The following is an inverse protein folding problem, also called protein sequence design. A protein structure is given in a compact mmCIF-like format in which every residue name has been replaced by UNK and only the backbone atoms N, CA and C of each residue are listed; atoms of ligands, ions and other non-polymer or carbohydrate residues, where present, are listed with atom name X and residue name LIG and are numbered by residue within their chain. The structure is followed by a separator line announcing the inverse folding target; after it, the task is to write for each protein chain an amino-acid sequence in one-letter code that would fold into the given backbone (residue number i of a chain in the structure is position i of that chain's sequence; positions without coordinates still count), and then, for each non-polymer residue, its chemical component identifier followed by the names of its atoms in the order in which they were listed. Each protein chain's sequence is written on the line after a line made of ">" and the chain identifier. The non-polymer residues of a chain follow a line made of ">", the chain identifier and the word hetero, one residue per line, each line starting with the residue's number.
data_IF_149119377407
#
_entry.id   IF_149119377407
#
_cell.length_a   1.000
_cell.length_b   1.000
_cell.length_c   1.000
_cell.angle_alpha   90.00
_cell.angle_beta   90.00
_cell.angle_gamma   90.00
#
_symmetry.space_group_name_H-M   'P 1'
#
loop_
_entity.id
_entity.type
_entity.pdbx_description
1 polymer ?
#
# COMPACT_ATOMS: atom_id res chain seq x y z
N UNK A 1 12.38 28.19 -33.74
CA UNK A 1 12.54 29.17 -32.67
C UNK A 1 10.75 29.42 -32.59
N UNK A 2 9.54 29.18 -31.73
CA UNK A 2 8.79 30.03 -31.97
C UNK A 2 8.17 30.07 -29.86
N UNK A 3 8.30 31.55 -30.40
CA UNK A 3 8.28 32.74 -29.20
C UNK A 3 6.65 31.82 -28.13
N UNK A 4 6.80 31.83 -26.88
CA UNK A 4 5.59 31.52 -25.70
C UNK A 4 5.21 32.66 -25.73
N UNK A 5 3.58 33.19 -25.54
CA UNK A 5 3.47 34.01 -25.19
C UNK A 5 2.55 34.16 -23.83
N UNK A 6 3.00 34.24 -23.10
CA UNK A 6 2.57 34.58 -21.14
C UNK A 6 1.26 35.39 -21.49
N UNK A 7 0.51 35.10 -21.41
CA UNK A 7 -0.65 35.40 -21.02
C UNK A 7 -1.25 35.81 -19.67
N UNK A 8 -0.59 36.99 -19.40
CA UNK A 8 -1.35 37.04 -17.53
C UNK A 8 -2.74 37.14 -17.90
N UNK A 9 -3.60 36.57 -16.80
CA UNK A 9 -4.89 36.95 -16.25
C UNK A 9 -5.11 37.85 -14.74
N UNK A 10 -5.67 38.47 -15.23
CA UNK A 10 -5.85 39.55 -13.93
C UNK A 10 -6.81 38.42 -12.83
N UNK A 11 -6.39 38.45 -11.46
CA UNK A 11 -7.12 38.06 -10.17
C UNK A 11 -8.06 38.81 -9.82
N UNK A 12 -9.52 39.13 -10.27
CA UNK A 12 -10.48 39.84 -9.49
C UNK A 12 -10.87 39.24 -8.07
N UNK A 13 -10.60 39.86 -7.13
CA UNK A 13 -11.03 39.69 -5.48
C UNK A 13 -12.58 39.68 -5.58
N UNK A 14 -13.11 38.84 -5.26
CA UNK A 14 -14.15 39.07 -4.12
C UNK A 14 -14.65 38.60 -3.44
N UNK A 15 -14.73 39.70 -2.13
CA UNK A 15 -14.78 39.65 -0.70
C UNK A 15 -16.44 39.47 -0.50
N UNK A 16 -16.67 38.46 -0.26
CA UNK A 16 -17.68 38.06 0.32
C UNK A 16 -18.15 38.05 1.76
N UNK A 17 -18.49 39.69 2.25
CA UNK A 17 -18.96 39.73 3.86
C UNK A 17 -19.99 39.15 4.11
N UNK A 18 -19.63 37.94 5.04
CA UNK A 18 -21.24 37.22 5.77
C UNK A 18 -21.13 37.73 7.39
N UNK A 19 -22.39 37.96 7.26
CA UNK A 19 -22.62 38.46 8.76
C UNK A 19 -23.01 37.46 9.53
N UNK A 20 -22.42 37.47 10.14
CA UNK A 20 -22.42 35.91 11.59
C UNK A 20 -23.54 36.68 12.47
N UNK A 21 -24.56 35.90 12.80
CA UNK A 21 -25.46 36.24 13.75
C UNK A 21 -25.03 35.28 14.76
N UNK A 22 -24.64 35.96 15.98
CA UNK A 22 -24.09 35.62 16.99
C UNK A 22 -25.97 35.37 18.00
N UNK A 23 -26.28 34.22 18.02
CA UNK A 23 -27.22 33.52 18.78
C UNK A 23 -26.91 33.23 20.54
N UNK A 24 -26.81 34.46 21.53
CA UNK A 24 -26.54 34.03 22.71
C UNK A 24 -27.69 33.47 23.12
N UNK A 25 -27.74 31.65 23.67
CA UNK A 25 -28.09 31.45 24.61
C UNK A 25 -28.86 32.11 25.79
N UNK A 26 -30.14 32.02 26.58
CA UNK A 26 -30.39 32.64 27.67
C UNK A 26 -29.97 32.15 28.75
N UNK A 27 -29.61 32.86 30.15
CA UNK A 27 -28.84 32.62 30.90
C UNK A 27 -29.89 31.43 31.84
N UNK A 28 -29.61 29.97 31.65
CA UNK A 28 -30.33 28.93 32.51
C UNK A 28 -30.16 29.49 33.61
N UNK A 29 -31.16 29.69 34.03
CA UNK A 29 -31.14 29.37 35.86
C UNK A 29 -31.14 28.58 36.55
N UNK A 30 -29.81 28.11 37.08
CA UNK A 30 -29.36 27.02 37.64
C UNK A 30 -30.77 26.76 39.11
N UNK A 31 -31.50 25.47 39.22
CA UNK A 31 -32.21 25.17 39.77
C UNK A 31 -31.62 25.12 41.77
N UNK A 32 -32.09 26.62 42.44
CA UNK A 32 -31.45 26.04 43.70
C UNK A 32 -31.77 25.37 44.17
N UNK A 33 -31.20 24.12 44.40
CA UNK A 33 -31.39 23.27 45.31
C UNK A 33 -31.19 23.53 46.67
N UNK A 34 -32.36 23.06 47.66
CA UNK A 34 -31.72 23.65 49.43
C UNK A 34 -31.51 22.74 49.57
N UNK A 35 -29.76 23.03 50.46
CA UNK A 35 -28.76 22.21 50.77
C UNK A 35 -29.51 21.74 52.42
N UNK A 36 -30.09 20.71 52.39
CA UNK A 36 -30.33 19.92 53.88
C UNK A 36 -29.04 19.49 54.32
N UNK A 37 -28.47 19.38 55.38
CA UNK A 37 -27.59 19.16 56.00
C UNK A 37 -27.20 17.58 56.08
N UNK A 38 -26.60 17.29 55.18
CA UNK A 38 -25.92 15.84 54.93
C UNK A 38 -25.39 15.64 55.98
N UNK A 39 -26.02 14.44 56.78
CA UNK A 39 -25.10 13.46 57.59
C UNK A 39 -24.28 12.61 57.19
N UNK A 40 -22.64 13.22 57.61
CA UNK A 40 -21.67 12.55 57.27
C UNK A 40 -21.56 10.85 57.11
N UNK A 41 -22.65 10.40 57.78
CA UNK A 41 -22.62 9.44 57.60
C UNK A 41 -23.75 8.41 56.47
N UNK A 42 -24.27 9.45 55.95
CA UNK A 42 -25.15 8.77 54.89
C UNK A 42 -24.76 8.73 53.53
N UNK A 43 -23.67 8.58 53.30
CA UNK A 43 -23.26 8.54 51.99
C UNK A 43 -23.74 7.28 51.39
N UNK A 44 -24.73 6.99 50.12
CA UNK A 44 -24.83 6.24 49.43
C UNK A 44 -23.74 5.50 49.09
N UNK A 45 -23.94 4.65 49.46
CA UNK A 45 -22.72 2.86 49.09
C UNK A 45 -22.98 2.76 47.64
N UNK A 46 -21.94 3.36 46.93
CA UNK A 46 -22.36 3.58 45.18
C UNK A 46 -21.96 1.63 45.10
N UNK A 47 -22.83 0.52 45.44
CA UNK A 47 -22.44 -0.80 44.59
C UNK A 47 -22.38 -0.65 43.44
N UNK A 48 -21.32 -0.44 42.91
CA UNK A 48 -21.31 -1.15 41.50
C UNK A 48 -21.39 -2.50 41.26
N UNK A 49 -22.55 -3.05 40.83
CA UNK A 49 -22.88 -4.26 39.94
C UNK A 49 -21.92 -4.89 38.89
N UNK A 50 -21.13 -5.04 39.55
CA UNK A 50 -20.41 -5.07 37.69
C UNK A 50 -21.07 -6.61 37.70
N UNK A 51 -21.47 -6.65 36.76
CA UNK A 51 -22.07 -8.21 35.78
C UNK A 51 -20.72 -9.40 35.99
N UNK A 52 -20.73 -10.82 36.40
CA UNK A 52 -19.59 -11.04 36.83
C UNK A 52 -19.52 -11.55 35.18
N UNK A 53 -18.32 -11.36 34.71
CA UNK A 53 -17.04 -11.70 33.49
C UNK A 53 -17.73 -13.06 33.54
N UNK A 54 -18.98 -13.57 32.91
CA UNK A 54 -18.54 -14.82 32.21
C UNK A 54 -17.04 -14.52 31.50
N UNK A 55 -16.61 -15.67 31.33
CA UNK A 55 -15.20 -15.64 30.07
C UNK A 55 -16.25 -15.98 29.14
N UNK A 56 -17.16 -14.90 28.77
CA UNK A 56 -17.62 -14.86 27.07
C UNK A 56 -16.07 -14.35 26.41
N UNK A 57 -15.63 -16.52 25.59
CA UNK A 57 -15.37 -16.02 24.54
C UNK A 57 -15.78 -14.85 23.36
N UNK A 58 -15.05 -13.76 23.30
CA UNK A 58 -15.82 -12.81 22.58
C UNK A 58 -15.05 -13.29 21.41
N UNK A 59 -15.50 -14.05 20.84
CA UNK A 59 -15.35 -14.03 18.99
C UNK A 59 -15.95 -13.11 18.26
N UNK A 60 -14.94 -12.13 18.04
CA UNK A 60 -15.05 -10.76 17.55
C UNK A 60 -16.20 -11.10 16.19
N UNK A 61 -17.34 -10.93 16.46
CA UNK A 61 -18.50 -11.12 15.55
C UNK A 61 -18.32 -9.62 14.85
N UNK A 62 -17.74 -9.00 14.85
CA UNK A 62 -17.70 -7.09 14.64
C UNK A 62 -17.71 -7.70 13.12
N UNK A 63 -17.63 -6.97 11.58
CA UNK A 63 -17.99 -6.80 10.63
C UNK A 63 -16.32 -6.08 10.37
N UNK A 64 -15.73 -7.08 9.66
CA UNK A 64 -14.10 -6.28 9.45
C UNK A 64 -14.20 -4.47 8.92
N UNK A 65 -13.34 -3.85 10.08
CA UNK A 65 -13.06 -2.45 9.43
C UNK A 65 -12.75 -2.17 7.99
N UNK A 66 -13.26 -1.66 7.01
CA UNK A 66 -12.28 -1.49 6.00
C UNK A 66 -11.85 0.14 5.55
N UNK A 67 -12.42 0.75 6.82
CA UNK A 67 -11.58 2.31 6.66
C UNK A 67 -11.01 2.44 6.03
N UNK A 68 -10.02 2.21 6.78
CA UNK A 68 -8.40 2.79 6.42
C UNK A 68 -7.76 2.07 5.19
N UNK A 69 -8.35 0.73 4.69
CA UNK A 69 -8.08 -0.06 3.36
C UNK A 69 -8.52 1.13 2.60
N UNK A 70 -9.49 1.67 2.19
CA UNK A 70 -10.73 2.32 1.43
C UNK A 70 -9.67 3.67 1.77
N UNK A 71 -9.60 4.14 2.42
CA UNK A 71 -8.31 5.24 2.70
C UNK A 71 -7.38 5.08 1.81
N UNK A 72 -6.17 4.25 1.99
CA UNK A 72 -5.14 3.35 1.17
C UNK A 72 -5.19 3.49 -0.35
N UNK A 73 -6.59 2.57 -0.68
CA UNK A 73 -6.73 2.82 -1.89
C UNK A 73 -7.38 4.29 -2.44
N UNK A 74 -8.08 5.37 -2.16
CA UNK A 74 -8.14 6.73 -2.47
C UNK A 74 -7.27 7.11 -2.59
N UNK A 75 -5.76 7.40 -1.66
CA UNK A 75 -4.75 7.83 -1.81
C UNK A 75 -4.17 7.32 -2.82
N UNK A 76 -4.09 5.88 -3.31
CA UNK A 76 -3.31 5.75 -4.43
C UNK A 76 -3.55 5.84 -5.96
N UNK A 77 -5.13 6.22 -5.43
CA UNK A 77 -5.79 6.67 -7.07
C UNK A 77 -5.37 8.32 -7.10
N UNK A 78 -4.76 8.48 -6.58
CA UNK A 78 -4.57 10.13 -6.02
C UNK A 78 -2.59 10.38 -6.71
N UNK A 79 -2.48 9.16 -6.22
CA UNK A 79 -1.06 9.30 -6.61
C UNK A 79 -0.08 9.47 -5.42
N UNK A 80 -0.58 9.86 -3.94
CA UNK A 80 -0.28 10.01 -2.80
C UNK A 80 0.49 8.54 -2.16
N UNK A 81 1.44 8.08 -3.00
CA UNK A 81 1.85 6.84 -2.57
C UNK A 81 2.18 6.85 -1.14
N UNK A 82 2.54 7.60 -0.72
CA UNK A 82 3.46 7.49 1.12
C UNK A 82 2.17 7.52 2.13
N UNK A 83 1.35 8.05 1.65
CA UNK A 83 -0.21 8.25 2.47
C UNK A 83 -0.88 6.95 2.10
N UNK A 84 -0.92 6.60 1.07
CA UNK A 84 -1.62 4.62 0.62
C UNK A 84 -0.87 3.87 1.52
N UNK A 85 0.51 3.90 1.76
CA UNK A 85 1.17 3.11 1.80
C UNK A 85 1.14 2.90 3.52
N UNK A 86 0.44 4.01 4.44
CA UNK A 86 1.25 4.49 5.68
C UNK A 86 -0.58 3.84 6.10
N UNK A 87 -2.12 4.72 5.39
CA UNK A 87 -2.84 3.73 5.40
C UNK A 87 -3.32 1.90 5.37
N UNK A 88 -2.66 1.59 4.68
CA UNK A 88 -2.42 0.18 4.68
C UNK A 88 -1.29 -0.24 5.99
N UNK A 89 -0.59 0.27 6.45
CA UNK A 89 0.21 -0.31 7.60
C UNK A 89 -0.97 -0.18 9.10
N UNK A 90 -1.41 1.04 8.58
CA UNK A 90 -2.78 1.36 10.04
C UNK A 90 -4.18 0.42 9.82
N UNK A 91 -4.42 -0.17 8.95
CA UNK A 91 -5.37 -0.96 8.45
C UNK A 91 -4.86 -2.49 9.62
N UNK A 92 -3.65 -2.72 8.66
CA UNK A 92 -2.89 -4.36 9.39
C UNK A 92 -3.00 -3.79 10.77
N UNK A 93 -2.60 -2.80 10.94
CA UNK A 93 -2.45 -2.54 13.07
C UNK A 93 -4.10 -2.67 13.82
N UNK A 94 -5.28 -1.98 12.88
CA UNK A 94 -6.11 -1.97 14.18
C UNK A 94 -6.73 -3.32 13.24
N UNK A 95 -6.53 -4.04 12.32
CA UNK A 95 -7.09 -5.46 12.12
C UNK A 95 -6.33 -6.06 12.29
N UNK A 96 -6.28 -6.63 13.68
CA UNK A 96 -5.09 -8.08 13.53
C UNK A 96 -5.42 -9.35 13.27
N UNK A 97 -5.97 -9.24 11.99
CA UNK A 97 -6.85 -10.62 11.20
C UNK A 97 -5.37 -11.10 10.47
N UNK A 98 -5.52 -12.19 10.00
CA UNK A 98 -4.72 -13.23 8.63
C UNK A 98 -4.77 -12.00 7.64
N UNK A 99 -6.15 -12.05 7.24
CA UNK A 99 -6.95 -11.24 6.41
C UNK A 99 -6.23 -10.18 5.64
N UNK A 100 -6.78 -8.97 6.95
CA UNK A 100 -6.00 -8.01 7.07
C UNK A 100 -4.42 -7.57 6.93
N UNK A 101 -3.63 -7.85 7.48
CA UNK A 101 -2.25 -8.39 7.09
C UNK A 101 -2.20 -9.39 5.76
N UNK A 102 -2.68 -9.96 4.99
CA UNK A 102 -2.26 -10.37 3.74
C UNK A 102 -2.87 -9.20 2.99
N UNK A 103 -3.92 -8.66 3.22
CA UNK A 103 -4.38 -7.50 1.93
C UNK A 103 -3.68 -6.09 2.12
N UNK A 104 -3.20 -5.71 3.20
CA UNK A 104 -2.43 -4.62 3.36
C UNK A 104 -1.07 -5.03 2.68
N UNK A 105 -0.16 -6.77 2.98
CA UNK A 105 0.59 -6.74 1.77
C UNK A 105 0.74 -6.91 0.28
N UNK A 106 -0.26 -6.95 -0.15
CA UNK A 106 -0.71 -6.89 -1.57
C UNK A 106 -1.21 -5.52 -1.98
N UNK A 107 -1.96 -4.80 -1.02
CA UNK A 107 -1.93 -3.10 -1.64
C UNK A 107 -0.48 -2.54 -1.76
N UNK A 108 0.30 -2.91 -0.30
CA UNK A 108 1.44 -2.29 -0.74
C UNK A 108 2.79 -2.93 -1.69
N UNK A 109 2.50 -4.42 -1.75
CA UNK A 109 3.37 -4.97 -2.81
C UNK A 109 3.06 -4.56 -4.31
N UNK A 110 1.92 -3.93 -4.38
CA UNK A 110 0.86 -3.53 -5.63
C UNK A 110 1.69 -2.10 -5.65
N UNK A 111 1.90 -0.73 -4.79
CA UNK A 111 2.39 0.46 -4.92
C UNK A 111 3.91 0.36 -5.14
N UNK A 112 4.56 -0.79 -5.12
CA UNK A 112 5.61 -1.26 -5.36
C UNK A 112 6.10 -1.20 -6.73
N UNK A 113 5.29 -1.69 -7.37
CA UNK A 113 5.39 -2.20 -8.66
C UNK A 113 4.97 -1.01 -9.76
N UNK A 114 4.39 0.10 -9.07
CA UNK A 114 3.82 1.36 -10.10
C UNK A 114 5.54 1.77 -9.96
N UNK A 115 5.73 2.27 -11.10
CA UNK A 115 6.80 3.18 -11.60
C UNK A 115 6.85 4.61 -11.16
N UNK A 116 5.78 5.17 -10.59
CA UNK A 116 5.62 6.55 -9.77
C UNK A 116 5.12 6.62 -8.53
N UNK A 117 5.74 5.60 -7.98
CA UNK A 117 6.06 4.92 -6.33
C UNK A 117 7.18 5.42 -6.21
N UNK A 118 7.31 6.15 -4.83
CA UNK A 118 9.05 6.15 -4.12
C UNK A 118 9.25 5.11 -3.81
N UNK A 119 8.60 3.91 -3.67
CA UNK A 119 8.66 2.57 -3.00
C UNK A 119 8.89 1.76 -4.55
N UNK A 120 9.06 2.24 -6.01
CA UNK A 120 9.25 1.18 -6.67
C UNK A 120 10.70 0.64 -6.81
N UNK A 121 10.22 -0.84 -6.68
CA UNK A 121 11.20 -2.24 -6.77
C UNK A 121 10.38 -3.23 -7.12
N UNK A 122 10.42 -3.47 -8.39
CA UNK A 122 9.56 -4.60 -9.53
C UNK A 122 10.08 -5.90 -8.79
N UNK A 123 11.22 -5.89 -8.48
CA UNK A 123 11.89 -7.35 -7.94
C UNK A 123 11.37 -7.77 -6.37
N UNK A 124 11.45 -6.93 -5.59
CA UNK A 124 10.88 -6.33 -4.33
C UNK A 124 9.16 -7.23 -4.33
N UNK A 125 8.99 -6.01 -5.40
CA UNK A 125 7.15 -6.74 -5.18
C UNK A 125 6.91 -8.04 -5.98
N UNK A 126 7.42 -8.59 -6.58
CA UNK A 126 7.69 -9.77 -7.41
C UNK A 126 7.46 -10.98 -5.85
N UNK A 127 9.02 -11.06 -5.22
CA UNK A 127 9.12 -11.51 -4.00
C UNK A 127 7.93 -11.45 -2.86
N UNK A 128 7.30 -10.38 -2.72
CA UNK A 128 6.86 -10.05 -1.75
C UNK A 128 4.90 -11.13 -2.50
N UNK A 129 4.69 -10.60 -3.25
CA UNK A 129 3.56 -11.51 -3.69
C UNK A 129 3.74 -12.84 -4.21
N UNK A 130 4.83 -13.79 -4.11
CA UNK A 130 4.98 -15.00 -4.22
C UNK A 130 4.60 -15.35 -2.51
N UNK A 131 5.85 -14.37 -1.56
CA UNK A 131 5.37 -15.08 -0.16
C UNK A 131 3.73 -15.27 0.26
N UNK A 132 2.96 -13.55 -0.11
CA UNK A 132 1.72 -13.57 0.50
C UNK A 132 0.69 -14.41 -0.36
N UNK A 133 1.01 -15.08 -1.58
CA UNK A 133 0.61 -16.30 -2.08
C UNK A 133 0.08 -17.50 -1.10
N UNK A 134 1.72 -17.64 -0.88
CA UNK A 134 1.81 -18.77 0.22
C UNK A 134 1.03 -18.94 1.17
N UNK A 135 0.47 -17.80 2.30
CA UNK A 135 -0.16 -17.31 2.65
C UNK A 135 -1.81 -17.22 3.02
N UNK A 136 -2.51 -17.35 1.53
CA UNK A 136 -3.25 -17.31 1.37
C UNK A 136 -4.15 -18.39 1.65
N UNK A 137 -5.14 -18.78 2.30
CA UNK A 137 -5.89 -19.80 3.10
C UNK A 137 -7.14 -19.65 2.82
N UNK A 138 -8.20 -21.18 1.89
CA UNK A 138 -9.32 -20.72 1.30
C UNK A 138 -9.95 -20.61 2.11
N UNK A 139 -11.26 -19.73 1.86
CA UNK A 139 -12.38 -19.27 2.57
C UNK A 139 -11.77 -17.55 2.89
N UNK A 140 -10.40 -17.09 2.86
CA UNK A 140 -10.47 -15.69 3.63
C UNK A 140 -11.47 -14.77 3.05
N UNK A 141 -12.25 -14.27 3.79
CA UNK A 141 -12.95 -13.26 3.74
C UNK A 141 -12.24 -11.98 2.64
N UNK A 142 -11.73 -11.26 1.43
CA UNK A 142 -11.12 -10.70 1.00
C UNK A 142 -11.55 -9.53 -0.05
N UNK A 143 -11.71 -7.96 0.34
CA UNK A 143 -12.12 -7.12 -0.36
C UNK A 143 -11.63 -6.73 -1.56
N UNK A 144 -12.98 -6.30 -2.57
CA UNK A 144 -12.68 -7.03 -4.09
C UNK A 144 -11.67 -6.46 -4.68
N UNK A 145 -11.27 -4.90 -3.96
CA UNK A 145 -10.35 -4.13 -5.00
C UNK A 145 -8.84 -4.74 -4.40
N UNK A 146 -8.68 -5.48 -3.21
CA UNK A 146 -7.53 -6.19 -3.27
C UNK A 146 -7.12 -7.30 -4.21
N UNK A 147 -8.50 -7.94 -4.23
CA UNK A 147 -8.57 -9.31 -5.28
C UNK A 147 -7.81 -8.97 -6.64
N UNK A 148 -7.93 -7.38 -6.97
CA UNK A 148 -7.66 -7.20 -8.32
C UNK A 148 -6.71 -6.84 -8.19
N UNK A 149 -5.92 -6.16 -7.48
CA UNK A 149 -4.32 -6.02 -6.83
C UNK A 149 -3.50 -7.54 -7.26
N UNK A 150 -4.22 -8.61 -6.47
CA UNK A 150 -3.37 -9.25 -6.32
C UNK A 150 -3.26 -9.87 -7.58
N UNK A 151 -4.49 -10.06 -8.75
CA UNK A 151 -4.33 -10.36 -10.23
C UNK A 151 -3.31 -9.56 -11.09
N UNK A 152 -3.42 -8.28 -11.01
CA UNK A 152 -2.29 -7.81 -11.33
C UNK A 152 -1.20 -8.09 -10.93
N UNK A 153 -0.56 -7.96 -9.61
CA UNK A 153 0.70 -8.58 -9.27
C UNK A 153 1.02 -10.25 -9.68
N UNK A 154 0.10 -10.84 -9.69
CA UNK A 154 0.68 -12.36 -10.71
C UNK A 154 0.91 -11.91 -11.73
N UNK A 155 -0.05 -11.43 -12.81
CA UNK A 155 0.63 -11.11 -14.06
C UNK A 155 1.90 -10.33 -13.74
N UNK A 156 2.54 -9.29 -13.32
CA UNK A 156 3.54 -8.94 -13.12
C UNK A 156 4.87 -9.56 -12.71
N UNK A 157 4.30 -10.47 -11.20
CA UNK A 157 5.42 -11.07 -11.16
C UNK A 157 5.56 -12.72 -12.26
N UNK A 158 4.89 -12.80 -13.19
CA UNK A 158 4.97 -13.44 -14.71
C UNK A 158 5.76 -12.62 -15.13
N UNK A 159 5.57 -11.59 -15.25
CA UNK A 159 6.75 -10.67 -16.25
C UNK A 159 7.65 -10.85 -15.75
N UNK A 160 8.13 -10.26 -14.58
CA UNK A 160 9.29 -10.12 -14.15
C UNK A 160 9.89 -11.00 -14.21
N UNK A 161 9.76 -12.70 -13.60
CA UNK A 161 10.24 -13.52 -14.18
C UNK A 161 10.49 -14.05 -15.41
N UNK A 162 9.82 -13.97 -16.83
CA UNK A 162 10.09 -14.17 -18.13
C UNK A 162 11.23 -12.66 -18.53
N UNK A 163 11.18 -11.45 -17.76
CA UNK A 163 12.85 -10.32 -18.31
C UNK A 163 13.33 -10.87 -17.83
N UNK A 164 13.70 -11.90 -16.25
CA UNK A 164 14.81 -12.62 -15.94
C UNK A 164 15.19 -13.39 -16.75
N UNK A 165 14.61 -14.17 -16.91
CA UNK A 165 15.25 -15.23 -17.93
C UNK A 165 15.64 -14.95 -19.32
N UNK A 166 15.03 -14.00 -19.96
CA UNK A 166 15.52 -13.37 -21.22
C UNK A 166 17.22 -12.77 -20.60
N UNK A 167 17.16 -12.17 -20.15
CA UNK A 167 18.48 -11.46 -19.65
C UNK A 167 19.37 -12.65 -19.23
N UNK A 168 19.28 -13.49 -18.36
CA UNK A 168 20.52 -14.70 -18.45
C UNK A 168 20.26 -15.21 -19.67
N UNK A 169 19.55 -15.39 -20.53
CA UNK A 169 19.66 -16.32 -22.00
C UNK A 169 20.72 -15.39 -22.51
N UNK A 170 20.23 -14.13 -23.14
CA UNK A 170 20.92 -13.29 -23.06
C UNK A 170 22.66 -12.70 -23.24
N UNK A 171 22.70 -13.12 -21.74
CA UNK A 171 23.75 -12.60 -20.76
C UNK A 171 24.25 -14.47 -21.62
N UNK A 172 24.33 -15.83 -21.67
CA UNK A 172 24.65 -17.06 -22.34
C UNK A 172 24.95 -17.21 -24.10
N UNK A 173 24.15 -16.39 -24.79
CA UNK A 173 24.41 -15.85 -26.15
C UNK A 173 25.28 -15.12 -26.03
N UNK A 174 25.74 -13.93 -25.72
CA UNK A 174 26.91 -13.09 -25.49
C UNK A 174 27.88 -14.17 -25.58
N UNK A 175 27.98 -14.55 -24.59
CA UNK A 175 29.61 -15.34 -23.83
C UNK A 175 30.04 -16.69 -25.07
N UNK A 176 28.63 -17.22 -25.66
CA UNK A 176 28.56 -18.18 -26.55
C UNK A 176 29.00 -17.67 -28.03
N UNK A 177 28.68 -17.08 -28.15
CA UNK A 177 28.96 -15.89 -29.33
C UNK A 177 30.50 -15.72 -29.82
N UNK A 178 30.67 -15.08 -28.35
CA UNK A 178 32.27 -14.56 -28.17
C UNK A 178 33.50 -15.78 -28.47
N UNK A 179 32.85 -16.91 -27.53
CA UNK A 179 33.73 -17.77 -27.80
C UNK A 179 33.89 -18.67 -29.45
N UNK A 180 32.61 -18.69 -30.09
CA UNK A 180 32.34 -18.87 -31.61
C UNK A 180 33.76 -18.03 -32.49
N UNK A 181 33.55 -16.90 -31.83
CA UNK A 181 34.05 -15.61 -32.47
C UNK A 181 35.80 -15.92 -32.15
N UNK A 182 36.00 -16.47 -31.19
CA UNK A 182 37.31 -16.65 -31.29
C UNK A 182 38.07 -17.83 -31.37
N UNK A 183 36.94 -19.01 -31.61
CA UNK A 183 37.23 -20.42 -32.39
C UNK A 183 37.37 -20.01 -34.10
N UNK A 184 36.78 -19.60 -34.23
CA UNK A 184 36.99 -18.90 -36.07
C UNK A 184 38.23 -17.85 -36.35
N UNK A 185 38.68 -17.06 -35.30
CA UNK A 185 39.76 -16.52 -35.45
C UNK A 185 40.74 -16.89 -35.58
N UNK A 186 40.86 -18.58 -34.56
CA UNK A 186 41.45 -19.24 -34.46
C UNK A 186 41.87 -20.16 -35.63
N UNK A 187 40.88 -21.09 -36.12
CA UNK A 187 40.96 -21.67 -37.70
C UNK A 187 41.02 -20.77 -38.56
N UNK A 188 40.86 -19.34 -38.79
CA UNK A 188 41.48 -18.81 -39.53
C UNK A 188 43.03 -18.32 -39.63
N UNK A 189 43.92 -18.69 -38.77
CA UNK A 189 44.82 -18.59 -38.37
C UNK A 189 45.74 -19.00 -38.38
N UNK A 190 45.17 -20.71 -37.74
CA UNK A 190 45.68 -21.68 -38.79
C UNK A 190 45.28 -22.08 -40.33
N UNK A 191 45.06 -21.90 -41.31
CA UNK A 191 44.59 -21.92 -42.00
C UNK A 191 45.23 -20.96 -43.41
N UNK A 192 46.13 -20.11 -42.69
CA UNK A 192 46.87 -18.86 -43.40
C UNK A 192 47.96 -19.06 -42.93
N UNK A 193 48.39 -20.06 -41.90
CA UNK A 193 49.53 -20.24 -41.85
C UNK A 193 50.16 -21.71 -42.54
N UNK A 194 49.10 -22.30 -42.66
CA UNK A 194 49.38 -23.60 -43.41
C UNK A 194 49.42 -23.47 -45.31
N UNK A 195 48.90 -22.16 -45.36
CA UNK A 195 49.36 -21.67 -46.90
C UNK A 195 50.72 -20.70 -46.99
N UNK A 196 51.09 -20.45 -45.73
CA UNK A 196 52.24 -19.73 -45.86
C UNK A 196 53.41 -20.95 -45.65
N UNK A 197 53.28 -22.14 -45.39
CA UNK A 197 53.96 -23.21 -45.64
C UNK A 197 54.54 -23.83 -46.23
N UNK A 198 53.70 -23.80 -47.33
CA UNK A 198 53.30 -24.65 -48.88
C UNK A 198 54.02 -23.99 -50.23
N UNK A 199 54.55 -23.21 -49.84
CA UNK A 199 54.89 -22.07 -50.90
C UNK A 199 57.09 -22.12 -50.78
#
# INVERSE_FOLDING_TARGET
>A
MPAIRISTLALTGLVLLLPGCASTPPPEEEPKIPAAPMDPNDLPELTLNLPEQTDVDCVRTDPVDYTFLDKGFSALVEGDHIEAVQYFQRYQRLEPTAEAAWEAGIAIAYDSMLPRSPFYDPAAAARSYERLQRQQVEGMQLHEKTLMMRDALETFAAMVHQIQDLETDNAMLSVNLAKREEALKRLRELTLGQKGAAQ
#
